data_IF_229507360190
#
_entry.id   IF_229507360190
#
_cell.length_a   1.000
_cell.length_b   1.000
_cell.length_c   1.000
_cell.angle_alpha   90.00
_cell.angle_beta   90.00
_cell.angle_gamma   90.00
#
_symmetry.space_group_name_H-M   'P 1'
#
loop_
_entity.id
_entity.type
_entity.pdbx_description
1 polymer ?
#
# COMPACT_ATOMS: atom_id res chain seq x y z
N UNK A 1 -1.16 10.33 -7.63
CA UNK A 1 -0.26 9.43 -6.57
C UNK A 1 -0.89 8.30 -6.85
N UNK A 2 -2.15 7.72 -6.07
CA UNK A 2 -3.05 6.73 -6.13
C UNK A 2 -3.05 6.25 -7.66
N UNK A 3 -2.84 6.50 -8.49
CA UNK A 3 -3.24 5.85 -10.56
C UNK A 3 -1.38 5.43 -10.24
N UNK A 4 -0.51 6.13 -10.20
CA UNK A 4 0.97 5.75 -10.01
C UNK A 4 1.03 4.55 -8.97
N UNK A 5 1.08 4.50 -7.74
CA UNK A 5 0.68 3.13 -7.04
C UNK A 5 0.32 2.14 -7.73
N UNK A 6 -0.58 2.11 -8.38
CA UNK A 6 -1.51 1.13 -9.05
C UNK A 6 -0.23 0.89 -10.25
N UNK A 7 0.04 1.81 -10.95
CA UNK A 7 0.96 1.44 -11.80
C UNK A 7 2.49 1.03 -11.58
N UNK A 8 2.84 1.16 -10.48
CA UNK A 8 4.06 0.30 -9.67
C UNK A 8 3.89 -0.35 -9.06
N UNK A 9 2.99 -1.23 -8.49
CA UNK A 9 2.71 -2.37 -8.50
C UNK A 9 1.14 -3.69 -9.12
N UNK A 10 1.54 -2.94 -10.49
CA UNK A 10 1.05 -3.95 -11.89
C UNK A 10 2.64 -4.75 -11.84
N UNK A 11 3.88 -4.27 -11.84
CA UNK A 11 4.95 -5.00 -11.80
C UNK A 11 4.92 -6.47 -10.51
N UNK A 12 5.80 -7.45 -11.21
CA UNK A 12 4.93 -8.73 -10.65
C UNK A 12 5.49 -8.79 -9.54
N UNK A 13 7.32 -8.78 -9.16
CA UNK A 13 7.78 -8.62 -8.05
C UNK A 13 7.37 -7.50 -7.18
N UNK A 14 6.64 -6.13 -7.59
CA UNK A 14 6.65 -5.37 -6.56
C UNK A 14 4.89 -5.96 -5.89
N UNK A 15 4.22 -6.22 -6.69
CA UNK A 15 2.81 -7.01 -6.52
C UNK A 15 2.89 -7.67 -5.09
N UNK A 16 4.10 -8.96 -6.01
CA UNK A 16 4.24 -9.90 -4.55
C UNK A 16 4.45 -9.88 -3.19
N UNK A 17 5.35 -8.51 -3.09
CA UNK A 17 6.17 -7.75 -2.07
C UNK A 17 5.16 -7.33 -0.92
N UNK A 18 4.24 -6.34 -1.49
CA UNK A 18 2.98 -5.79 -1.67
C UNK A 18 2.22 -7.07 -0.74
N UNK A 19 1.86 -7.46 -1.53
CA UNK A 19 0.72 -8.81 -1.10
C UNK A 19 1.25 -9.90 -0.01
N UNK A 20 2.77 -9.69 0.16
CA UNK A 20 3.14 -10.80 1.18
C UNK A 20 3.02 -10.26 2.73
N UNK A 21 2.85 -8.30 2.36
CA UNK A 21 2.79 -8.31 3.86
C UNK A 21 1.41 -8.27 4.47
N UNK A 22 0.22 -9.03 3.77
CA UNK A 22 -0.92 -9.74 4.49
C UNK A 22 -1.59 -8.93 5.12
N UNK A 23 -2.01 -8.80 6.64
CA UNK A 23 -3.04 -7.71 7.14
C UNK A 23 -1.98 -6.80 7.95
N UNK A 24 -0.50 -6.54 7.84
CA UNK A 24 -0.03 -5.99 8.30
C UNK A 24 -0.32 -3.99 7.93
N UNK A 25 -0.67 -3.48 9.26
CA UNK A 25 -0.64 -1.70 8.52
C UNK A 25 0.84 -1.36 8.01
N UNK A 26 0.53 -0.96 7.15
CA UNK A 26 2.26 -0.25 6.57
C UNK A 26 2.05 1.52 7.13
N UNK A 27 3.26 1.53 7.75
CA UNK A 27 3.28 2.58 7.97
C UNK A 27 4.30 3.42 7.80
N UNK A 28 4.66 4.86 7.09
CA UNK A 28 5.42 5.50 6.45
C UNK A 28 6.16 6.43 7.55
N UNK A 29 7.42 5.53 7.63
CA UNK A 29 7.82 6.45 9.11
C UNK A 29 9.10 7.21 9.22
N UNK A 30 8.02 8.14 8.18
CA UNK A 30 9.05 10.05 7.89
C UNK A 30 8.57 10.74 9.23
N UNK A 31 9.80 11.87 9.58
CA UNK A 31 9.78 12.13 10.62
C UNK A 31 9.80 13.63 10.51
N UNK A 32 9.38 13.62 9.16
CA UNK A 32 9.26 15.43 8.57
C UNK A 32 8.29 15.66 7.98
N UNK A 33 7.51 14.25 7.35
CA UNK A 33 6.38 14.66 6.33
C UNK A 33 4.83 13.70 7.61
N UNK A 34 4.45 14.68 7.84
CA UNK A 34 3.22 14.50 8.24
C UNK A 34 1.68 14.36 7.79
N UNK A 35 2.27 14.67 5.97
CA UNK A 35 0.77 13.79 5.56
C UNK A 35 1.14 12.65 4.60
N UNK A 36 2.06 12.23 4.21
CA UNK A 36 2.74 10.97 3.61
C UNK A 36 2.90 10.22 4.49
N UNK A 37 3.81 10.64 5.56
CA UNK A 37 4.35 9.99 6.77
C UNK A 37 3.25 10.08 7.72
N UNK A 38 3.93 9.61 9.32
CA UNK A 38 3.53 9.76 10.73
C UNK A 38 4.00 11.19 11.22
N UNK A 39 4.96 12.20 10.49
CA UNK A 39 5.63 13.01 11.23
C UNK A 39 6.19 12.93 12.53
N UNK A 40 7.01 13.46 13.01
CA UNK A 40 7.62 13.76 13.90
C UNK A 40 7.02 13.25 15.27
N UNK A 41 5.78 13.12 15.46
CA UNK A 41 4.98 12.84 16.70
C UNK A 41 3.84 11.53 16.62
N UNK A 42 4.18 11.50 15.24
CA UNK A 42 3.24 9.98 15.12
C UNK A 42 1.79 10.52 14.84
N UNK A 43 1.41 11.16 14.61
CA UNK A 43 0.12 11.78 14.28
C UNK A 43 0.12 12.38 12.97
N UNK A 44 0.99 12.03 12.04
CA UNK A 44 0.85 12.51 10.19
C UNK A 44 -0.34 11.40 9.92
N UNK A 45 -0.94 11.41 8.91
CA UNK A 45 -2.04 11.02 8.07
C UNK A 45 -1.66 9.48 7.47
N UNK A 46 -0.28 9.64 7.41
CA UNK A 46 0.38 8.45 6.47
C UNK A 46 -0.37 7.97 5.81
N UNK A 47 -0.67 9.05 4.70
CA UNK A 47 -1.49 8.63 3.19
C UNK A 47 -0.99 7.99 2.66
N UNK A 48 0.62 7.60 2.72
CA UNK A 48 0.90 6.52 1.62
C UNK A 48 0.93 5.18 2.03
N UNK A 49 1.15 4.89 2.91
CA UNK A 49 0.35 3.44 4.15
C UNK A 49 -1.08 3.07 3.52
N UNK A 50 -1.67 4.23 3.40
CA UNK A 50 -3.15 4.46 3.63
C UNK A 50 -3.36 3.65 2.00
N UNK A 51 -2.89 4.48 1.27
CA UNK A 51 -2.75 4.16 -0.05
C UNK A 51 -2.26 2.67 -0.61
N UNK A 52 -1.36 2.35 -0.30
CA UNK A 52 -0.69 1.18 -0.08
C UNK A 52 -1.61 -0.04 -0.04
N UNK A 53 -2.38 0.16 1.51
CA UNK A 53 -3.17 -0.86 1.79
C UNK A 53 -4.33 -0.98 1.43
N UNK A 54 -4.89 0.21 0.60
CA UNK A 54 -5.96 0.60 -0.66
C UNK A 54 -5.54 -0.60 -1.71
N UNK A 55 -4.06 -0.12 -2.18
CA UNK A 55 -4.19 -1.13 -3.45
C UNK A 55 -4.24 -2.00 -3.28
N UNK A 56 -3.50 -2.56 -2.63
CA UNK A 56 -3.41 -4.19 -1.75
C UNK A 56 -4.35 -5.25 -1.42
N UNK A 57 -5.48 -4.02 -1.30
CA UNK A 57 -6.90 -5.00 -1.27
C UNK A 57 -7.47 -5.14 -2.54
N UNK A 58 -7.02 -3.93 -3.92
CA UNK A 58 -7.69 -3.60 -4.65
C UNK A 58 -6.80 -5.60 -5.58
N UNK A 59 -5.83 -5.44 -5.44
CA UNK A 59 -4.83 -6.34 -5.87
C UNK A 59 -5.13 -8.03 -5.47
N UNK A 60 -5.57 -7.97 -4.01
CA UNK A 60 -6.20 -9.36 -3.26
C UNK A 60 -7.12 -9.71 -3.93
N UNK A 61 -8.43 -8.95 -4.49
CA UNK A 61 -9.70 -8.70 -4.66
C UNK A 61 -9.45 -9.38 -6.22
N UNK A 62 -8.73 -9.31 -7.22
CA UNK A 62 -8.63 -9.82 -8.43
C UNK A 62 -8.16 -10.96 -8.72
N UNK A 63 -6.91 -11.16 -7.70
CA UNK A 63 -6.53 -12.99 -7.75
C UNK A 63 -7.70 -13.62 -7.29
N UNK A 64 -8.68 -13.05 -6.41
CA UNK A 64 -9.45 -14.48 -6.43
C UNK A 64 -10.56 -14.47 -7.41
N UNK A 65 -10.69 -13.29 -8.04
CA UNK A 65 -11.50 -13.52 -9.43
C UNK A 65 -11.07 -14.37 -10.10
N UNK A 66 -9.23 -14.69 -10.35
CA UNK A 66 -8.83 -14.84 -11.59
C UNK A 66 -8.55 -16.83 -10.63
N UNK A 67 -8.99 -17.08 -9.63
CA UNK A 67 -8.86 -18.30 -8.93
C UNK A 67 -10.14 -19.76 -9.44
N UNK A 68 -11.15 -18.90 -9.78
CA UNK A 68 -12.24 -19.93 -9.89
C UNK A 68 -12.53 -20.05 -11.61
N UNK A 69 -11.53 -20.72 -11.94
CA UNK A 69 -11.52 -21.42 -13.59
C UNK A 69 -10.95 -22.71 -12.81
#
# INVERSE_FOLDING_TARGET
>A
MYEVLKIKFSNDELKQKLLATGNSILIENSKSDSFWGIGKKGKGKNMLGNLLMKVRGELKALSKSKKVE
#
